data_IF_639037221799
#
_entry.id   IF_639037221799
#
_cell.length_a   1.000
_cell.length_b   1.000
_cell.length_c   1.000
_cell.angle_alpha   90.00
_cell.angle_beta   90.00
_cell.angle_gamma   90.00
#
_symmetry.space_group_name_H-M   'P 1'
#
loop_
_entity.id
_entity.type
_entity.pdbx_description
1 polymer ?
#
# COMPACT_ATOMS: atom_id res chain seq x y z
N UNK A 1 37.75 -1.99 -16.04
CA UNK A 1 36.43 -2.44 -16.57
C UNK A 1 36.91 -3.50 -17.83
N UNK A 2 35.71 -4.69 -17.69
CA UNK A 2 36.56 -6.09 -18.19
C UNK A 2 36.02 -6.27 -19.79
N UNK A 3 35.37 -4.83 -20.25
CA UNK A 3 35.03 -4.73 -21.61
C UNK A 3 33.92 -5.64 -22.51
N UNK A 4 32.99 -5.99 -21.19
CA UNK A 4 31.86 -7.04 -21.34
C UNK A 4 30.83 -6.24 -21.28
N UNK A 5 29.52 -6.51 -22.15
CA UNK A 5 28.72 -5.46 -22.58
C UNK A 5 27.47 -5.83 -21.14
N UNK A 6 26.95 -5.26 -20.47
CA UNK A 6 26.27 -4.94 -19.66
C UNK A 6 24.75 -5.08 -19.80
N UNK A 7 23.92 -5.76 -19.33
CA UNK A 7 22.27 -5.43 -19.82
C UNK A 7 21.85 -4.77 -18.80
N UNK A 8 21.65 -3.93 -18.65
CA UNK A 8 21.43 -2.71 -17.09
C UNK A 8 19.70 -2.08 -17.64
N UNK A 9 18.92 -2.88 -17.58
CA UNK A 9 17.92 -1.35 -18.05
C UNK A 9 17.27 -0.84 -16.54
N UNK A 10 16.09 -0.10 -16.61
CA UNK A 10 15.42 0.47 -15.55
C UNK A 10 14.44 0.24 -15.53
N UNK A 11 13.89 -0.16 -14.16
CA UNK A 11 12.16 -0.30 -13.79
C UNK A 11 11.26 0.60 -13.05
N UNK A 12 10.92 0.88 -13.05
CA UNK A 12 9.42 1.57 -12.35
C UNK A 12 8.79 0.87 -11.71
N UNK A 13 8.83 1.29 -10.38
CA UNK A 13 8.01 0.04 -9.40
C UNK A 13 6.84 1.21 -9.01
N UNK A 14 5.77 1.58 -9.72
CA UNK A 14 4.54 2.74 -9.58
C UNK A 14 3.20 1.83 -8.66
N UNK A 15 3.43 0.55 -8.42
CA UNK A 15 2.25 0.36 -7.91
C UNK A 15 2.30 0.41 -6.28
N UNK A 16 0.98 -0.44 -5.74
CA UNK A 16 1.15 -0.21 -4.39
C UNK A 16 0.78 1.22 -3.20
N UNK A 17 0.62 0.89 -2.33
CA UNK A 17 0.33 1.86 -1.09
C UNK A 17 0.50 3.03 -0.90
N UNK A 18 2.17 3.18 -1.34
CA UNK A 18 2.84 4.97 -1.28
C UNK A 18 2.42 5.62 -2.15
N UNK A 19 2.12 5.04 -3.54
CA UNK A 19 1.47 5.23 -4.42
C UNK A 19 0.19 6.09 -4.56
N UNK A 20 -0.77 5.25 -4.04
CA UNK A 20 -2.11 5.43 -3.70
C UNK A 20 -1.99 6.71 -2.41
N UNK A 21 -1.30 6.81 -1.71
CA UNK A 21 -0.99 7.72 -0.70
C UNK A 21 -0.63 9.19 -1.16
N UNK A 22 0.24 9.08 -1.99
CA UNK A 22 1.36 10.37 -2.82
C UNK A 22 -0.16 10.61 -3.08
N UNK A 23 -0.96 10.38 -4.73
CA UNK A 23 -2.04 10.55 -5.33
C UNK A 23 -2.73 11.50 -3.93
N UNK A 24 -3.46 10.78 -3.26
CA UNK A 24 -4.84 10.96 -2.38
C UNK A 24 -4.39 12.50 -1.98
N UNK A 25 -3.13 12.40 -1.33
CA UNK A 25 -2.22 13.57 -0.77
C UNK A 25 -2.22 14.57 -2.11
N UNK A 26 -1.63 14.44 -3.08
CA UNK A 26 -1.53 15.40 -4.18
C UNK A 26 -2.48 16.27 -5.03
N UNK A 27 -3.39 15.02 -5.13
CA UNK A 27 -4.66 15.85 -5.66
C UNK A 27 -5.92 15.87 -4.39
N UNK A 28 -5.89 15.56 -3.38
CA UNK A 28 -6.39 15.94 -1.98
C UNK A 28 -7.87 15.05 -2.93
N UNK A 29 -7.56 13.48 -3.12
CA UNK A 29 -9.13 12.85 -3.28
C UNK A 29 -8.74 11.44 -2.70
N UNK A 30 -10.19 11.08 -2.50
CA UNK A 30 -10.08 9.57 -1.78
C UNK A 30 -10.57 8.60 -2.80
N UNK A 31 -10.51 7.58 -3.03
CA UNK A 31 -11.08 6.31 -3.90
C UNK A 31 -12.71 5.97 -2.95
N UNK A 32 -13.56 6.27 -3.58
CA UNK A 32 -14.76 5.72 -3.57
C UNK A 32 -15.15 4.87 -4.68
N UNK A 33 -15.24 3.18 -4.33
CA UNK A 33 -15.70 2.24 -5.36
C UNK A 33 -17.54 2.30 -5.58
N UNK A 34 -18.17 2.99 -5.02
CA UNK A 34 -19.37 2.66 -5.05
C UNK A 34 -19.71 4.34 -6.59
N UNK A 35 -18.96 5.29 -6.28
CA UNK A 35 -19.44 6.36 -7.53
C UNK A 35 -18.77 5.89 -8.77
N UNK A 36 -19.85 6.25 -9.61
CA UNK A 36 -19.44 5.88 -11.42
C UNK A 36 -18.53 6.78 -12.00
N UNK A 37 -17.68 5.97 -12.87
CA UNK A 37 -16.63 7.24 -14.14
C UNK A 37 -17.22 8.34 -14.31
N UNK A 38 -16.35 9.25 -13.95
CA UNK A 38 -16.56 10.33 -14.45
C UNK A 38 -15.72 10.94 -15.27
N UNK A 39 -15.32 11.19 -17.27
CA UNK A 39 -14.66 11.09 -17.63
C UNK A 39 -14.09 12.76 -17.74
N UNK A 40 -14.32 13.57 -17.25
CA UNK A 40 -15.13 15.01 -16.96
C UNK A 40 -14.02 15.15 -16.01
N UNK A 41 -13.81 14.44 -14.96
CA UNK A 41 -13.21 14.69 -13.81
C UNK A 41 -11.84 15.13 -13.86
N UNK A 42 -11.63 16.56 -13.39
CA UNK A 42 -10.90 17.43 -12.75
C UNK A 42 -10.16 17.08 -11.30
N UNK A 43 -9.35 17.09 -11.20
CA UNK A 43 -8.31 17.37 -9.51
C UNK A 43 -8.88 18.87 -9.26
N UNK A 44 -9.16 19.78 -8.38
CA UNK A 44 -8.98 20.67 -7.65
C UNK A 44 -7.98 21.38 -7.46
N UNK A 45 -7.49 22.34 -8.10
CA UNK A 45 -6.02 23.12 -8.29
C UNK A 45 -5.67 23.93 -7.08
N UNK A 46 -6.48 23.90 -5.96
CA UNK A 46 -6.59 24.15 -4.46
C UNK A 46 -7.33 23.74 -3.76
N UNK A 47 -6.84 22.32 -3.39
CA UNK A 47 -8.10 21.67 -2.45
C UNK A 47 -8.65 22.32 -1.11
N UNK A 48 -9.35 22.68 -0.53
CA UNK A 48 -9.90 23.11 0.47
C UNK A 48 -10.97 22.21 1.20
N UNK A 49 -10.99 21.71 2.52
CA UNK A 49 -11.67 21.48 3.30
C UNK A 49 -11.62 19.17 3.16
N UNK A 50 -12.42 18.51 3.22
CA UNK A 50 -12.63 17.25 2.80
C UNK A 50 -12.19 16.80 1.37
N UNK A 51 -11.17 15.86 1.20
CA UNK A 51 -10.92 15.24 -0.20
C UNK A 51 -12.33 14.73 -1.00
N UNK A 52 -11.99 14.77 -1.95
CA UNK A 52 -12.62 15.05 -2.59
C UNK A 52 -13.16 13.28 -2.96
N UNK A 53 -13.86 12.51 -3.05
CA UNK A 53 -14.23 11.79 -3.61
C UNK A 53 -14.99 11.20 -4.91
N UNK A 54 -13.54 10.44 -5.31
CA UNK A 54 -13.71 10.05 -6.69
C UNK A 54 -13.72 8.12 -6.98
N UNK A 55 -14.31 8.05 -7.92
CA UNK A 55 -14.75 6.77 -8.69
C UNK A 55 -13.20 5.72 -8.62
N UNK A 56 -13.48 4.23 -8.14
CA UNK A 56 -12.14 3.49 -8.62
C UNK A 56 -10.98 3.82 -10.32
N UNK A 57 -12.15 3.79 -11.06
CA UNK A 57 -11.37 3.75 -12.34
C UNK A 57 -11.03 5.81 -12.73
N UNK A 58 -11.65 6.68 -12.08
CA UNK A 58 -10.96 8.17 -11.93
C UNK A 58 -9.59 8.05 -11.01
N UNK A 59 -9.58 7.58 -10.16
CA UNK A 59 -8.60 7.25 -9.25
C UNK A 59 -7.35 6.64 -10.25
N UNK A 60 -8.10 5.50 -10.23
CA UNK A 60 -6.25 4.77 -11.37
C UNK A 60 -5.86 6.09 -12.24
N UNK A 61 -6.78 6.43 -12.71
CA UNK A 61 -6.41 7.27 -13.83
C UNK A 61 -4.91 8.54 -13.30
N UNK A 62 -5.39 8.88 -12.47
CA UNK A 62 -4.73 10.23 -11.49
C UNK A 62 -3.87 9.40 -11.13
N UNK A 63 -3.70 7.90 -10.41
CA UNK A 63 -2.38 7.39 -10.14
C UNK A 63 -1.32 7.42 -11.63
N UNK A 64 -1.88 7.02 -12.82
CA UNK A 64 -1.64 6.77 -14.23
C UNK A 64 -0.64 8.26 -14.15
N UNK A 65 -1.44 9.14 -14.09
CA UNK A 65 -0.83 10.49 -14.32
C UNK A 65 -0.15 11.03 -13.71
N UNK A 66 0.20 10.86 -12.04
CA UNK A 66 1.36 11.03 -11.09
C UNK A 66 2.61 10.06 -11.44
N UNK A 67 2.00 9.35 -11.66
CA UNK A 67 3.77 7.73 -11.69
C UNK A 67 4.37 8.75 -12.63
N UNK A 68 3.46 8.68 -14.20
CA UNK A 68 4.14 9.30 -15.02
C UNK A 68 4.65 10.94 -15.50
N UNK A 69 4.82 11.25 -14.00
CA UNK A 69 5.06 12.74 -13.79
C UNK A 69 6.30 12.74 -12.72
N UNK A 70 6.12 11.89 -12.17
CA UNK A 70 7.55 11.63 -10.92
C UNK A 70 8.11 10.73 -11.74
N UNK A 71 7.87 9.79 -12.59
CA UNK A 71 9.18 8.94 -13.71
C UNK A 71 9.98 10.10 -14.05
N UNK A 72 9.45 11.05 -15.36
CA UNK A 72 9.93 12.07 -15.58
C UNK A 72 11.09 12.82 -14.96
N UNK A 73 10.14 13.41 -13.55
CA UNK A 73 11.62 14.02 -12.65
C UNK A 73 12.59 13.16 -12.22
N UNK A 74 12.18 11.76 -11.62
CA UNK A 74 13.26 11.04 -11.04
C UNK A 74 14.70 10.55 -12.76
N UNK A 75 13.93 10.76 -13.89
CA UNK A 75 14.83 10.29 -14.74
C UNK A 75 16.12 11.46 -15.29
N UNK A 76 15.06 12.69 -15.20
CA UNK A 76 16.14 13.91 -14.92
C UNK A 76 17.70 13.64 -14.24
N UNK A 77 16.94 13.36 -12.69
CA UNK A 77 17.79 13.34 -11.58
C UNK A 77 18.83 12.17 -11.90
N UNK A 78 18.17 11.31 -12.24
CA UNK A 78 19.31 10.24 -12.29
C UNK A 78 20.41 10.26 -13.61
N UNK A 79 20.09 11.06 -15.25
CA UNK A 79 20.86 11.25 -16.02
C UNK A 79 21.58 12.45 -15.66
N UNK A 80 21.20 13.44 -14.84
CA UNK A 80 22.31 14.51 -14.24
C UNK A 80 23.35 13.83 -13.69
N UNK A 81 22.80 12.87 -12.04
CA UNK A 81 23.94 12.07 -11.84
C UNK A 81 24.46 11.00 -12.45
N UNK A 82 24.36 11.00 -13.45
CA UNK A 82 25.64 10.12 -14.70
C UNK A 82 25.28 8.89 -14.43
N UNK A 83 23.54 8.29 -14.17
CA UNK A 83 23.22 6.73 -14.13
C UNK A 83 23.45 6.22 -15.77
N UNK A 84 24.35 4.85 -15.90
CA UNK A 84 24.91 4.42 -16.93
C UNK A 84 23.52 3.58 -17.10
N UNK A 85 22.31 3.37 -17.18
CA UNK A 85 21.50 2.69 -17.48
C UNK A 85 21.36 3.17 -19.00
N UNK A 86 20.65 1.43 -19.74
CA UNK A 86 20.22 1.59 -20.92
C UNK A 86 18.56 2.01 -20.92
N UNK A 87 18.50 3.09 -21.16
CA UNK A 87 16.97 4.52 -20.78
C UNK A 87 16.31 3.59 -22.21
N UNK A 88 16.27 3.18 -22.94
CA UNK A 88 15.57 2.65 -24.32
C UNK A 88 14.95 1.27 -23.85
N UNK A 89 15.51 0.67 -22.73
CA UNK A 89 14.96 -0.61 -22.41
C UNK A 89 14.20 -0.78 -21.21
N UNK A 90 13.60 0.77 -20.39
CA UNK A 90 13.01 1.11 -19.42
C UNK A 90 11.31 0.37 -19.61
N UNK A 91 10.70 -0.09 -18.36
CA UNK A 91 9.79 -0.82 -18.03
C UNK A 91 9.31 0.01 -16.69
N UNK A 92 8.00 -0.58 -16.71
CA UNK A 92 7.12 -0.11 -15.53
C UNK A 92 6.03 -1.22 -15.16
N UNK A 93 6.32 -1.45 -13.43
CA UNK A 93 5.75 -2.92 -13.19
C UNK A 93 4.15 -2.48 -13.26
N UNK A 94 3.62 -1.35 -13.27
CA UNK A 94 2.23 -1.27 -14.20
C UNK A 94 1.62 -1.90 -15.70
N UNK A 95 2.76 -1.36 -16.29
CA UNK A 95 2.48 -1.59 -17.62
C UNK A 95 1.63 -2.87 -17.75
N UNK A 96 1.41 -2.84 -19.50
CA UNK A 96 0.15 -3.87 -19.80
C UNK A 96 1.25 -5.13 -20.02
N UNK A 97 2.48 -5.61 -20.65
CA UNK A 97 3.53 -6.30 -20.33
C UNK A 97 3.60 -7.44 -19.03
N UNK A 98 4.37 -5.97 -17.79
CA UNK A 98 4.41 -6.19 -16.61
C UNK A 98 3.13 -7.00 -15.81
N UNK A 99 2.31 -6.36 -15.76
CA UNK A 99 1.03 -6.94 -15.78
C UNK A 99 0.68 -8.30 -16.49
N UNK A 100 0.29 -8.82 -17.25
CA UNK A 100 0.56 -9.86 -18.10
C UNK A 100 1.28 -11.06 -18.04
N UNK A 101 2.40 -10.72 -17.66
CA UNK A 101 3.06 -11.54 -16.70
C UNK A 101 3.50 -11.74 -15.86
N UNK A 102 2.96 -11.10 -14.57
CA UNK A 102 2.76 -11.25 -13.19
C UNK A 102 1.44 -12.08 -12.88
N UNK A 103 0.72 -11.70 -13.97
CA UNK A 103 -0.77 -12.99 -13.63
C UNK A 103 -0.60 -14.04 -14.84
N UNK A 104 0.42 -14.23 -15.48
CA UNK A 104 1.05 -15.88 -16.13
C UNK A 104 2.00 -16.19 -14.49
N UNK A 105 2.29 -16.07 -14.15
CA UNK A 105 3.31 -16.45 -13.16
C UNK A 105 2.49 -16.93 -12.19
N UNK A 106 1.59 -15.92 -11.48
CA UNK A 106 0.30 -16.22 -10.63
C UNK A 106 -0.35 -17.62 -10.99
N UNK A 107 -1.26 -17.52 -12.14
CA UNK A 107 -1.97 -18.70 -12.72
C UNK A 107 -1.11 -19.76 -12.32
N UNK A 108 -0.31 -19.74 -12.87
CA UNK A 108 0.95 -21.16 -12.78
C UNK A 108 1.23 -21.86 -11.68
N UNK A 109 1.13 -20.88 -10.48
CA UNK A 109 1.70 -21.07 -9.25
C UNK A 109 0.23 -21.60 -8.44
N UNK A 110 -1.24 -21.04 -8.65
CA UNK A 110 -2.10 -21.08 -8.63
C UNK A 110 -2.75 -22.91 -8.95
N UNK A 111 -2.22 -23.00 -10.37
CA UNK A 111 -2.59 -24.66 -11.21
C UNK A 111 -1.33 -25.51 -10.25
N UNK A 112 -0.21 -25.25 -9.84
CA UNK A 112 0.76 -26.08 -9.03
C UNK A 112 0.40 -26.38 -7.69
N UNK A 113 -0.55 -25.46 -7.15
CA UNK A 113 -0.67 -25.39 -5.68
C UNK A 113 -0.47 -24.92 -4.58
N UNK A 114 1.05 -23.97 -5.17
CA UNK A 114 1.33 -23.17 -4.75
C UNK A 114 0.99 -21.54 -4.10
N UNK A 115 0.14 -21.33 -4.62
CA UNK A 115 -0.92 -20.26 -3.98
C UNK A 115 -1.75 -21.09 -3.95
N UNK A 116 -2.44 -20.68 -2.70
CA UNK A 116 -3.52 -20.68 -2.39
C UNK A 116 -4.93 -19.90 -1.34
N UNK A 117 -5.98 -19.35 -0.94
CA UNK A 117 -6.48 -19.02 -0.47
C UNK A 117 -6.46 -19.37 0.99
N UNK A 118 -5.89 -18.36 1.82
CA UNK A 118 -5.40 -18.85 3.06
C UNK A 118 -6.22 -17.48 4.02
N UNK A 119 -7.27 -18.14 4.90
CA UNK A 119 -6.93 -17.38 6.36
C UNK A 119 -6.45 -17.39 7.46
N UNK A 120 -6.07 -15.69 7.25
CA UNK A 120 -5.36 -15.34 8.98
C UNK A 120 -5.08 -13.96 8.82
N UNK A 121 -5.14 -14.32 10.58
CA UNK A 121 -5.21 -11.96 10.92
C UNK A 121 -4.12 -11.37 9.72
N UNK A 122 -4.57 -10.08 9.51
CA UNK A 122 -3.76 -9.41 8.83
C UNK A 122 -3.90 -7.85 9.31
N UNK A 123 -2.39 -6.68 9.24
CA UNK A 123 -2.67 -5.46 9.30
C UNK A 123 -3.40 -5.06 8.57
N UNK A 124 -4.37 -3.52 9.27
CA UNK A 124 -5.52 -3.09 8.48
C UNK A 124 -5.26 -1.86 8.98
N UNK A 125 -5.26 -0.93 7.71
CA UNK A 125 -5.54 0.63 7.87
C UNK A 125 -6.98 0.54 7.66
N UNK A 126 -7.39 1.37 9.00
CA UNK A 126 -8.87 1.74 8.77
C UNK A 126 -9.16 2.68 8.39
N UNK A 127 -8.32 3.82 8.28
CA UNK A 127 -8.48 5.10 6.99
C UNK A 127 -8.58 4.86 5.68
N UNK A 128 -7.35 4.22 5.37
CA UNK A 128 -7.29 3.62 4.16
C UNK A 128 -8.32 2.90 3.38
N UNK A 129 -8.63 2.13 4.57
CA UNK A 129 -9.28 0.68 4.28
C UNK A 129 -8.64 -0.06 3.08
N UNK A 130 -7.00 -0.99 3.86
CA UNK A 130 -6.58 -1.62 2.69
C UNK A 130 -5.46 -2.78 3.93
N UNK A 131 -5.54 -3.31 3.63
CA UNK A 131 -4.25 -4.21 3.61
C UNK A 131 -3.05 -3.34 4.13
N UNK A 132 -2.07 -3.60 5.05
CA UNK A 132 -0.77 -2.99 5.04
C UNK A 132 0.35 -3.60 5.33
N UNK A 133 1.40 -3.98 4.89
CA UNK A 133 2.65 -4.76 4.90
C UNK A 133 2.99 -3.97 6.08
N UNK A 134 3.89 -5.04 6.88
CA UNK A 134 5.12 -5.01 7.71
C UNK A 134 5.76 -3.62 7.69
N UNK A 135 6.44 -3.69 6.48
CA UNK A 135 7.68 -2.61 6.23
C UNK A 135 6.29 -0.94 5.93
N UNK A 136 5.41 -0.74 6.25
CA UNK A 136 4.56 0.39 6.17
C UNK A 136 3.89 0.84 7.67
N UNK A 137 4.61 0.07 8.49
CA UNK A 137 4.55 -0.23 9.83
C UNK A 137 5.07 1.40 10.56
N UNK A 138 4.80 2.28 11.23
CA UNK A 138 5.63 3.43 12.13
C UNK A 138 5.26 2.76 13.95
N UNK A 139 6.12 2.74 14.24
CA UNK A 139 6.44 2.58 15.79
C UNK A 139 5.66 3.88 16.43
N UNK A 140 4.36 4.10 16.91
CA UNK A 140 4.03 4.80 18.07
C UNK A 140 4.03 4.42 19.39
N UNK A 141 4.34 5.44 20.47
CA UNK A 141 4.01 5.72 21.67
C UNK A 141 2.47 5.99 22.21
N UNK A 142 1.22 4.08 22.22
CA UNK A 142 0.10 4.97 22.77
C UNK A 142 -0.06 4.62 24.13
N UNK A 143 -0.67 5.44 25.17
CA UNK A 143 -1.41 4.51 26.15
C UNK A 143 -2.23 4.00 25.96
N UNK A 144 -2.09 2.53 26.98
CA UNK A 144 -2.73 1.13 26.65
C UNK A 144 -2.62 1.02 28.09
N UNK A 145 -3.90 -0.14 28.38
CA UNK A 145 -3.94 -1.08 29.57
C UNK A 145 -3.89 -2.57 29.30
N UNK A 146 -2.90 -3.04 30.36
CA UNK A 146 -3.29 -4.69 30.51
C UNK A 146 -4.58 -4.81 30.79
N UNK A 147 -5.43 -5.36 30.67
CA UNK A 147 -6.74 -6.06 31.49
C UNK A 147 -6.48 -7.69 31.88
N UNK A 148 -7.10 -7.66 32.87
CA UNK A 148 -7.02 -9.01 33.83
C UNK A 148 -8.28 -9.54 33.71
N UNK A 149 -8.49 -10.50 33.08
CA UNK A 149 -10.22 -10.76 32.85
C UNK A 149 -10.21 -12.20 33.93
N UNK A 150 -11.22 -12.16 34.71
CA UNK A 150 -11.72 -12.57 35.74
C UNK A 150 -12.91 -13.51 35.40
N UNK A 151 -12.90 -15.06 35.15
CA UNK A 151 -13.98 -16.00 34.58
C UNK A 151 -14.61 -16.57 35.73
N UNK A 152 -16.08 -16.36 36.48
CA UNK A 152 -16.46 -17.04 37.08
C UNK A 152 -17.07 -18.52 37.03
N UNK A 153 -16.56 -19.43 37.76
CA UNK A 153 -16.90 -20.93 37.45
C UNK A 153 -17.60 -21.33 38.45
N UNK A 154 -18.57 -22.58 37.49
CA UNK A 154 -20.23 -23.18 38.22
C UNK A 154 -19.92 -23.01 39.84
N UNK A 155 -18.87 -23.53 40.35
CA UNK A 155 -18.59 -23.25 42.18
C UNK A 155 -18.25 -22.10 42.41
N UNK A 156 -18.47 -21.33 41.93
CA UNK A 156 -18.55 -19.77 42.25
C UNK A 156 -16.77 -19.53 42.29
N UNK A 157 -15.60 -20.14 42.34
CA UNK A 157 -14.54 -19.47 42.17
C UNK A 157 -14.44 -18.90 40.91
N UNK A 158 -13.30 -17.66 41.38
CA UNK A 158 -12.74 -17.16 40.33
C UNK A 158 -11.73 -17.84 39.42
N UNK A 159 -11.03 -17.83 37.67
CA UNK A 159 -10.08 -18.02 37.14
C UNK A 159 -9.86 -16.44 36.85
N UNK A 160 -8.64 -16.15 37.17
CA UNK A 160 -7.78 -14.84 36.72
C UNK A 160 -7.26 -15.46 34.83
N UNK A 161 -7.41 -14.30 34.05
CA UNK A 161 -6.44 -14.27 33.22
C UNK A 161 -5.27 -14.60 33.82
N UNK A 162 -3.69 -15.12 33.16
CA UNK A 162 -2.53 -14.76 33.60
C UNK A 162 -2.33 -13.84 33.45
N UNK A 163 -0.95 -13.23 33.96
CA UNK A 163 -0.87 -11.71 33.55
C UNK A 163 -0.42 -11.86 32.23
N UNK A 164 -0.29 -10.98 31.53
CA UNK A 164 0.11 -10.49 29.44
C UNK A 164 1.45 -11.14 30.12
N UNK A 165 2.18 -12.63 29.72
CA UNK A 165 3.94 -12.97 28.96
C UNK A 165 3.99 -11.69 28.14
N UNK A 166 4.98 -11.26 28.30
CA UNK A 166 5.69 -10.30 27.51
C UNK A 166 5.38 -11.09 25.90
N UNK A 167 4.81 -11.81 25.37
CA UNK A 167 4.63 -12.87 24.14
C UNK A 167 3.04 -12.21 23.69
N UNK A 168 2.09 -12.02 24.67
CA UNK A 168 0.94 -11.53 24.32
C UNK A 168 0.83 -9.88 23.86
N UNK A 169 1.08 -9.47 23.16
CA UNK A 169 0.77 -8.00 22.63
C UNK A 169 -0.56 -8.18 21.82
N UNK A 170 -1.65 -7.36 22.87
CA UNK A 170 -2.83 -7.89 22.45
C UNK A 170 -2.90 -6.64 21.52
N UNK A 171 -3.35 -6.56 19.99
CA UNK A 171 -3.13 -6.10 18.89
C UNK A 171 -3.14 -5.09 18.52
N UNK A 172 -1.77 -4.42 18.24
CA UNK A 172 -1.98 -2.77 17.58
C UNK A 172 -2.88 -2.37 16.48
N UNK A 173 -3.74 -2.00 17.17
CA UNK A 173 -4.49 -1.15 16.15
C UNK A 173 -3.98 -0.08 15.43
N UNK A 174 -3.60 0.02 14.72
CA UNK A 174 -3.60 0.72 13.54
C UNK A 174 -4.27 2.04 13.43
N UNK A 175 -4.78 2.64 14.64
CA UNK A 175 -5.59 3.94 14.64
C UNK A 175 -4.92 4.94 14.65
N UNK A 176 -5.04 5.84 13.53
CA UNK A 176 -4.55 6.70 13.25
C UNK A 176 -5.97 7.68 14.05
N UNK A 177 -6.27 7.74 15.70
CA UNK A 177 -7.08 8.97 15.38
C UNK A 177 -6.56 10.69 15.36
N UNK A 178 -7.11 11.12 14.15
CA UNK A 178 -6.88 12.09 13.62
C UNK A 178 -8.06 12.96 14.36
N UNK A 179 -7.55 13.75 15.82
CA UNK A 179 -8.15 14.22 17.43
C UNK A 179 -7.55 15.89 16.61
N UNK A 180 -8.80 16.91 16.48
CA UNK A 180 -8.14 17.80 16.81
C UNK A 180 -7.51 19.21 16.06
#
# INVERSE_FOLDING_TARGET
MRGQAVFYPIGWDDNGLPTERRVQNYFHVRCDPTLRYDPAFVPPDRPVGEPVRVSRRNFVALCQRLTSLDEQAFEQVWRRLGLSVDWSTQYQTIDENARATSQRAFLRNLARGEAYLAEGPTLWDVSFQTAVAQAELEDREVAGSYVRLAFRRPDGRLLASPPPGITSRAGRSGGTNAGS
#
